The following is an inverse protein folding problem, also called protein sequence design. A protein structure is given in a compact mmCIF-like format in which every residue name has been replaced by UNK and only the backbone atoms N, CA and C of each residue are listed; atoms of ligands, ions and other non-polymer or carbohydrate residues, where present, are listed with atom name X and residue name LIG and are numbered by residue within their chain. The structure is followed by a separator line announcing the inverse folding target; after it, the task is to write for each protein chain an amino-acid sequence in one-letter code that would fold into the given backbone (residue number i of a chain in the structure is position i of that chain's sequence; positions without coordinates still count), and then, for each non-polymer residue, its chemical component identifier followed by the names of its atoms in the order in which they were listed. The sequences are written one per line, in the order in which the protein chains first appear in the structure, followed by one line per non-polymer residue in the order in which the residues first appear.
data_IF_920477692743
#
_entry.id   IF_920477692743
#
_cell.length_a   1.000
_cell.length_b   1.000
_cell.length_c   1.000
_cell.angle_alpha   90.00
_cell.angle_beta   90.00
_cell.angle_gamma   90.00
#
_symmetry.space_group_name_H-M   'P 1'
#
loop_
_entity.id
_entity.type
_entity.pdbx_description
1 polymer ?
#
# COMPACT_ATOMS: atom_id res chain seq x y z
N UNK A 1 -20.93 -2.00 19.46
CA UNK A 1 -20.34 -1.05 20.75
C UNK A 1 -19.27 -0.47 19.63
N UNK A 2 -19.38 0.72 18.93
CA UNK A 2 -18.42 1.72 18.39
C UNK A 2 -17.14 2.43 19.53
N UNK A 3 -16.61 2.14 20.03
CA UNK A 3 -15.55 3.17 20.44
C UNK A 3 -14.14 4.35 19.45
N UNK A 4 -15.46 5.34 19.03
CA UNK A 4 -14.18 6.04 19.10
C UNK A 4 -13.46 6.65 20.25
N UNK A 5 -12.29 6.93 20.24
CA UNK A 5 -10.89 7.64 20.49
C UNK A 5 -10.47 8.52 20.06
N UNK A 6 -10.56 9.80 20.16
CA UNK A 6 -9.71 10.92 19.54
C UNK A 6 -8.08 11.12 20.72
N UNK A 7 -7.56 11.43 19.63
CA UNK A 7 -6.66 12.29 20.27
C UNK A 7 -5.49 11.38 20.98
N UNK A 8 -4.39 11.08 20.80
CA UNK A 8 -3.27 11.06 20.87
C UNK A 8 -2.05 10.50 20.17
N UNK A 9 -1.16 11.65 19.85
CA UNK A 9 -0.46 11.39 18.66
C UNK A 9 0.57 10.12 18.76
N UNK A 10 -0.06 9.25 18.14
CA UNK A 10 0.56 7.63 18.15
C UNK A 10 0.11 7.49 16.76
N UNK A 11 1.39 6.46 16.28
CA UNK A 11 1.18 5.11 15.22
C UNK A 11 0.11 4.79 15.13
N UNK A 12 -1.04 4.95 14.46
CA UNK A 12 -2.75 4.01 14.51
C UNK A 12 -2.41 2.49 14.97
N UNK A 13 -2.85 1.77 15.80
CA UNK A 13 -2.31 0.49 16.47
C UNK A 13 -2.73 -0.38 14.88
N UNK A 14 -3.68 -0.17 14.43
CA UNK A 14 -3.25 -0.78 12.94
C UNK A 14 -1.92 -0.40 12.17
N UNK A 15 -1.19 0.62 12.26
CA UNK A 15 -0.02 0.42 11.14
C UNK A 15 0.96 -0.17 12.21
N UNK A 16 1.30 -0.84 13.33
CA UNK A 16 2.08 -1.32 14.22
C UNK A 16 1.54 -2.82 13.93
N UNK A 17 0.14 -3.54 13.99
CA UNK A 17 0.29 -4.46 13.50
C UNK A 17 0.57 -4.64 12.30
N UNK A 18 0.19 -3.78 10.81
CA UNK A 18 0.67 -3.97 9.71
C UNK A 18 2.23 -4.14 9.27
N UNK A 19 3.41 -3.41 10.25
CA UNK A 19 4.66 -3.72 10.23
C UNK A 19 4.68 -5.01 11.26
N UNK A 20 3.97 -5.62 11.61
CA UNK A 20 4.46 -6.85 12.44
C UNK A 20 4.81 -7.84 10.98
N UNK A 21 3.75 -7.56 9.76
CA UNK A 21 3.66 -9.03 9.07
C UNK A 21 4.65 -8.51 7.71
N UNK A 22 5.70 -7.81 8.07
CA UNK A 22 6.78 -7.20 7.38
C UNK A 22 8.13 -8.39 7.06
N UNK A 23 7.90 -9.37 6.37
CA UNK A 23 9.43 -10.17 6.14
C UNK A 23 10.17 -9.66 5.15
N UNK A 24 9.88 -8.83 4.33
CA UNK A 24 10.65 -8.46 3.28
C UNK A 24 10.85 -7.27 3.32
N UNK A 25 12.16 -6.37 3.43
CA UNK A 25 12.21 -4.75 3.00
C UNK A 25 12.99 -4.79 1.65
N UNK A 26 12.95 -3.50 0.73
CA UNK A 26 13.37 -3.24 -0.35
C UNK A 26 13.98 -1.90 0.24
N UNK A 27 15.31 -1.98 1.19
CA UNK A 27 15.83 -0.73 1.79
C UNK A 27 16.07 0.45 0.88
N UNK A 28 16.07 1.85 1.50
CA UNK A 28 15.97 2.88 0.60
C UNK A 28 17.41 2.80 -0.76
N UNK A 29 18.63 2.56 -0.13
CA UNK A 29 19.46 2.34 -1.24
C UNK A 29 19.38 1.00 -2.30
N UNK A 30 18.15 0.80 -1.95
CA UNK A 30 17.79 -0.91 -3.50
C UNK A 30 17.44 0.17 -4.59
N UNK A 31 17.61 -0.75 -5.74
CA UNK A 31 17.11 -0.56 -6.66
C UNK A 31 16.60 -1.88 -7.45
N UNK A 32 15.93 -2.78 -6.94
CA UNK A 32 14.81 -4.17 -7.83
C UNK A 32 13.74 -3.89 -8.95
N UNK A 33 14.01 -4.67 -9.50
CA UNK A 33 13.53 -5.17 -10.64
C UNK A 33 13.14 -6.37 -11.20
N UNK A 34 12.00 -6.45 -11.20
CA UNK A 34 11.54 -8.07 -11.55
C UNK A 34 10.20 -8.28 -10.79
N UNK A 35 9.24 -9.76 -10.56
CA UNK A 35 8.94 -10.15 -10.12
C UNK A 35 8.49 -11.19 -8.69
N UNK A 36 7.92 -10.37 -7.97
CA UNK A 36 7.69 -11.17 -6.78
C UNK A 36 6.69 -11.67 -6.51
N UNK A 37 6.48 -13.18 -6.23
CA UNK A 37 5.09 -13.80 -5.85
C UNK A 37 5.00 -14.23 -4.67
N UNK A 38 3.80 -14.62 -3.69
CA UNK A 38 3.91 -15.56 -2.81
C UNK A 38 2.25 -15.23 -2.83
N UNK A 39 1.83 -17.10 -2.24
CA UNK A 39 0.26 -17.29 -2.15
C UNK A 39 0.39 -17.50 -0.84
N UNK A 40 1.54 -16.84 0.14
CA UNK A 40 1.25 -16.78 2.00
C UNK A 40 0.54 -15.69 2.34
N UNK A 41 0.18 -15.26 3.56
CA UNK A 41 0.37 -13.77 4.20
C UNK A 41 1.45 -13.32 4.37
N UNK A 42 2.40 -12.80 3.48
CA UNK A 42 3.71 -11.71 3.49
C UNK A 42 3.48 -10.69 3.01
N UNK A 43 4.22 -9.84 3.81
CA UNK A 43 4.64 -8.45 4.11
C UNK A 43 6.14 -7.90 3.27
N UNK A 44 5.49 -6.89 2.56
CA UNK A 44 6.53 -6.02 1.62
C UNK A 44 6.66 -5.02 1.98
N UNK A 45 8.08 -4.48 2.50
CA UNK A 45 7.72 -2.65 2.87
C UNK A 45 8.78 -2.11 1.91
N UNK A 46 8.85 -1.48 1.12
CA UNK A 46 9.50 -0.69 -0.32
C UNK A 46 9.53 1.04 0.17
N UNK A 47 11.05 0.90 0.38
CA UNK A 47 11.73 1.82 1.19
C UNK A 47 12.87 2.97 -0.10
N UNK A 48 13.30 1.82 -0.94
CA UNK A 48 14.20 2.14 -2.02
C UNK A 48 13.07 2.28 -3.44
N UNK A 49 14.05 1.79 -4.52
CA UNK A 49 12.87 1.74 -5.77
C UNK A 49 12.51 0.49 -6.02
N UNK A 50 11.23 -0.02 -6.84
CA UNK A 50 11.11 -0.95 -7.28
C UNK A 50 10.63 -0.67 -8.28
N UNK A 51 10.57 -1.98 -9.53
CA UNK A 51 9.86 -1.69 -10.88
C UNK A 51 9.48 -3.55 -11.21
N UNK A 52 8.04 -3.50 -11.42
CA UNK A 52 7.92 -5.19 -11.96
C UNK A 52 6.54 -5.07 -10.97
N UNK A 53 6.26 -6.60 -11.05
CA UNK A 53 5.03 -7.00 -10.10
C UNK A 53 5.58 -7.79 -9.16
N UNK A 54 4.73 -7.02 -8.57
CA UNK A 54 3.95 -7.92 -6.65
C UNK A 54 2.84 -8.01 -6.41
N UNK A 55 2.70 -9.86 -6.33
CA UNK A 55 1.52 -10.14 -6.23
C UNK A 55 1.42 -11.28 -4.89
N UNK A 56 0.49 -10.48 -3.98
CA UNK A 56 0.82 -11.18 -2.47
C UNK A 56 -0.49 -11.94 -2.11
N UNK A 57 -0.78 -13.27 -1.29
CA UNK A 57 -1.61 -14.47 -1.29
C UNK A 57 -2.85 -13.27 -0.31
N UNK A 58 -3.90 -13.88 0.29
CA UNK A 58 -4.38 -13.05 1.68
C UNK A 58 -3.61 -13.15 2.72
N UNK A 59 -4.45 -12.08 3.26
CA UNK A 59 -3.73 -11.32 4.35
C UNK A 59 -2.62 -10.52 4.44
N UNK A 60 -2.10 -10.04 3.08
CA UNK A 60 -1.04 -9.79 2.74
C UNK A 60 -0.17 -8.17 2.78
N UNK A 61 0.44 -7.48 3.04
CA UNK A 61 0.68 -6.07 2.97
C UNK A 61 1.43 -5.73 2.12
N UNK A 62 1.40 -4.69 1.15
CA UNK A 62 2.25 -4.16 0.63
C UNK A 62 2.82 -2.09 1.20
N UNK A 63 3.72 -1.93 2.02
CA UNK A 63 3.89 -0.84 1.90
C UNK A 63 4.65 0.20 1.47
N UNK A 64 4.63 1.07 0.92
CA UNK A 64 5.09 1.93 0.45
C UNK A 64 5.76 3.12 0.81
N UNK A 65 7.05 3.47 1.69
CA UNK A 65 7.29 4.43 2.44
C UNK A 65 7.59 5.78 1.82
N UNK A 66 7.71 6.63 2.76
CA UNK A 66 7.82 7.80 2.17
C UNK A 66 9.48 7.99 1.44
N UNK A 67 9.47 8.57 0.40
CA UNK A 67 10.93 8.69 -0.24
C UNK A 67 10.75 7.86 -1.17
N UNK A 68 10.13 6.25 -1.03
CA UNK A 68 10.25 5.07 -2.68
C UNK A 68 9.30 5.58 -3.35
N UNK A 69 10.24 4.84 -4.63
CA UNK A 69 9.38 5.19 -5.87
C UNK A 69 9.35 3.48 -6.13
N UNK A 70 8.05 3.97 -6.53
CA UNK A 70 7.37 2.19 -7.52
C UNK A 70 6.94 3.15 -9.43
N UNK A 71 7.73 2.07 -10.04
CA UNK A 71 7.07 2.41 -11.35
C UNK A 71 6.99 1.57 -12.18
N UNK A 72 6.44 1.90 -13.26
CA UNK A 72 5.95 0.77 -14.41
C UNK A 72 5.43 -0.50 -13.51
N UNK A 73 4.39 -0.49 -12.71
CA UNK A 73 4.61 -1.57 -12.06
C UNK A 73 3.16 -2.88 -11.45
N UNK A 74 2.59 -3.33 -11.32
CA UNK A 74 1.43 -3.90 -10.42
C UNK A 74 1.72 -4.71 -9.79
N UNK A 75 1.16 -4.22 -8.49
CA UNK A 75 0.79 -4.64 -7.11
C UNK A 75 -0.60 -4.89 -6.59
N UNK A 76 -0.56 -5.96 -6.01
CA UNK A 76 -1.67 -6.88 -5.58
C UNK A 76 -1.42 -7.59 -4.14
N UNK A 77 -2.28 -6.80 -3.01
CA UNK A 77 -2.60 -7.80 -2.04
C UNK A 77 -3.66 -7.09 -1.25
N UNK A 78 -4.53 -7.99 -0.01
CA UNK A 78 -5.21 -7.53 0.85
C UNK A 78 -5.04 -5.61 1.35
N UNK A 79 -3.63 -5.23 1.55
CA UNK A 79 -3.83 -4.09 2.21
C UNK A 79 -2.41 -3.54 1.67
N UNK A 80 -2.68 -2.55 1.03
CA UNK A 80 -1.79 -1.74 0.27
C UNK A 80 -1.55 -0.07 1.43
N UNK A 81 -0.60 0.10 1.76
CA UNK A 81 -0.64 1.56 2.30
C UNK A 81 0.29 2.20 1.61
N UNK A 82 -0.07 3.35 1.04
CA UNK A 82 0.92 4.40 0.44
C UNK A 82 1.62 5.78 0.96
N UNK A 83 2.76 6.15 1.24
CA UNK A 83 3.32 7.30 1.93
C UNK A 83 4.55 8.23 0.47
N UNK A 84 4.99 7.25 -0.27
CA UNK A 84 5.83 7.65 -1.67
C UNK A 84 5.43 7.95 -2.71
N UNK A 85 6.02 7.49 -4.18
CA UNK A 85 5.75 7.61 -5.12
C UNK A 85 4.89 6.53 -5.97
N UNK A 86 3.70 6.67 -6.59
CA UNK A 86 3.33 5.11 -7.05
C UNK A 86 3.11 5.30 -8.58
N UNK A 87 3.77 4.75 -9.54
CA UNK A 87 2.62 4.56 -10.87
C UNK A 87 2.64 3.23 -11.16
N UNK A 88 1.38 2.83 -10.79
CA UNK A 88 1.43 1.03 -10.84
C UNK A 88 -0.47 0.92 -11.15
N UNK A 89 -0.46 -0.07 -11.89
CA UNK A 89 -2.11 -1.06 -11.80
C UNK A 89 -1.77 -1.21 -10.02
N UNK A 90 -2.70 -1.06 -9.63
CA UNK A 90 -2.84 -1.56 -8.15
C UNK A 90 -4.22 -1.99 -7.39
N UNK A 91 -3.99 -3.30 -7.08
CA UNK A 91 -5.38 -3.89 -6.45
C UNK A 91 -5.31 -4.26 -4.96
N UNK A 92 -5.75 -3.32 -4.26
CA UNK A 92 -6.57 -3.81 -3.57
C UNK A 92 -7.81 -4.61 -2.83
N UNK A 93 -7.33 -5.46 -2.09
CA UNK A 93 -8.79 -6.76 -2.28
C UNK A 93 -9.47 -5.96 -0.55
N UNK A 94 -8.82 -5.56 0.47
CA UNK A 94 -9.54 -4.96 1.48
C UNK A 94 -9.46 -3.85 1.85
N UNK A 95 -8.13 -3.62 1.79
CA UNK A 95 -7.71 -1.81 2.49
C UNK A 95 -6.79 -1.19 1.35
N UNK A 96 -7.12 0.07 0.64
CA UNK A 96 -5.93 1.13 0.55
C UNK A 96 -6.24 2.02 1.37
N UNK A 97 -4.98 2.82 1.71
CA UNK A 97 -4.75 4.14 2.49
C UNK A 97 -3.36 4.56 1.63
N UNK A 98 -3.80 5.97 1.20
CA UNK A 98 -2.71 6.84 0.89
C UNK A 98 -2.93 8.09 1.66
N UNK A 99 -1.16 7.97 2.22
CA UNK A 99 -0.80 9.18 3.25
C UNK A 99 -0.70 10.26 2.93
N UNK A 100 -0.47 11.32 3.43
CA UNK A 100 -0.63 12.68 3.24
C UNK A 100 0.98 12.52 2.61
N UNK A 101 1.10 13.58 1.21
CA UNK A 101 1.94 13.59 0.33
C UNK A 101 2.16 12.46 -0.35
N UNK A 102 1.06 11.81 -0.43
CA UNK A 102 1.72 10.12 -1.34
C UNK A 102 0.70 10.77 -2.51
N UNK A 103 2.04 10.55 -3.85
CA UNK A 103 1.58 10.41 -5.20
C UNK A 103 1.36 8.99 -5.70
N UNK A 104 0.20 8.99 -6.63
CA UNK A 104 -0.56 7.34 -7.41
C UNK A 104 -1.09 8.20 -8.05
N UNK A 105 -0.52 7.47 -9.06
CA UNK A 105 -0.71 7.27 -10.60
C UNK A 105 -0.84 6.02 -11.27
N UNK A 106 -2.12 5.77 -12.23
CA UNK A 106 -2.25 4.59 -13.00
C UNK A 106 -3.64 4.64 -12.50
N UNK A 107 -4.01 3.15 -12.24
CA UNK A 107 -5.45 2.41 -12.35
C UNK A 107 -5.29 1.91 -10.67
N UNK A 108 -6.31 1.85 -10.06
CA UNK A 108 -6.28 1.64 -8.66
C UNK A 108 -7.90 0.85 -8.69
N UNK A 109 -7.71 -0.27 -7.95
CA UNK A 109 -8.72 -0.91 -7.66
C UNK A 109 -8.73 -1.59 -6.38
N UNK A 110 -9.81 -1.03 -5.75
CA UNK A 110 -9.81 -1.25 -4.59
C UNK A 110 -11.47 -1.68 -4.15
N UNK A 111 -11.40 -2.87 -3.69
CA UNK A 111 -12.54 -4.03 -3.38
C UNK A 111 -13.09 -3.71 -1.89
N UNK A 112 -12.43 -3.24 -1.25
CA UNK A 112 -12.55 -2.70 0.32
C UNK A 112 -12.95 -1.41 0.76
N UNK A 113 -12.10 -0.84 2.11
CA UNK A 113 -12.28 0.53 2.14
C UNK A 113 -11.22 0.75 1.51
N UNK A 114 -11.28 2.38 1.05
CA UNK A 114 -10.55 3.33 0.47
C UNK A 114 -10.67 4.32 2.00
N UNK A 115 -9.34 4.70 2.01
CA UNK A 115 -8.87 6.32 2.66
C UNK A 115 -7.50 6.89 1.72
N UNK A 116 -7.96 8.03 2.43
CA UNK A 116 -6.94 9.22 1.77
C UNK A 116 -7.04 10.55 2.65
N UNK A 117 -5.74 11.30 2.90
CA UNK A 117 -5.25 12.08 3.75
C UNK A 117 -5.38 13.29 3.05
N UNK A 118 -5.34 14.52 3.85
CA UNK A 118 -5.13 15.44 3.18
C UNK A 118 -3.42 16.08 2.72
N UNK A 119 -3.29 16.44 1.41
CA UNK A 119 -2.40 17.05 0.62
C UNK A 119 -1.84 15.33 -0.27
N UNK A 120 -2.70 13.83 -0.46
CA UNK A 120 -2.45 13.12 -1.53
C UNK A 120 -3.06 13.54 -2.58
N UNK A 121 -2.13 13.08 -3.50
CA UNK A 121 -2.42 13.66 -5.04
C UNK A 121 -2.61 11.97 -5.56
N UNK A 122 -4.17 11.72 -6.24
CA UNK A 122 -4.26 10.73 -6.72
C UNK A 122 -4.66 10.78 -8.26
N UNK A 123 -3.72 10.87 -8.99
CA UNK A 123 -4.09 11.02 -10.52
C UNK A 123 -4.31 9.41 -11.02
N UNK A 124 -5.25 8.44 -10.98
CA UNK A 124 -5.61 7.70 -11.65
C UNK A 124 -7.60 7.26 -11.74
N UNK A 125 -7.53 5.90 -12.69
CA UNK A 125 -8.65 5.35 -12.61
C UNK A 125 -8.96 4.82 -11.64
N UNK A 126 -10.04 5.31 -11.08
CA UNK A 126 -10.58 4.22 -9.54
C UNK A 126 -11.55 3.47 -10.02
N UNK A 127 -11.71 2.12 -9.43
CA UNK A 127 -12.50 1.63 -9.30
C UNK A 127 -12.60 0.66 -8.18
N UNK A 128 -13.82 1.28 -7.47
CA UNK A 128 -14.21 1.00 -6.11
C UNK A 128 -15.62 -0.12 -6.04
N UNK A 129 -15.47 -1.39 -5.26
CA UNK A 129 -16.41 -2.28 -4.95
C UNK A 129 -17.80 -1.84 -4.62
N UNK A 130 -19.07 -1.96 -4.67
CA UNK A 130 -20.03 -1.55 -3.92
C UNK A 130 -20.04 -2.05 -2.84
N UNK A 131 -20.51 -1.33 -2.01
CA UNK A 131 -20.87 -1.16 -0.42
C UNK A 131 -22.14 -1.45 -0.01
N UNK A 132 -22.33 -2.62 0.16
CA UNK A 132 -23.64 -2.96 0.80
C UNK A 132 -24.22 -2.68 1.91
#
# INVERSE_FOLDING_TARGET
MTHFIAGETGRSRLHEELLARIDTVIDRSARVRGTFVSTADNGIRIDGRFKGRICLGPGSVILVQHGAVVEESELEADIILVAGYVRANVTARTYFEANARAEVHGHLACLGKMKTHPSTMLVASVALAPRD
#
